data_IF_855015542080
#
_entry.id   IF_855015542080
#
_cell.length_a   1.000
_cell.length_b   1.000
_cell.length_c   1.000
_cell.angle_alpha   90.00
_cell.angle_beta   90.00
_cell.angle_gamma   90.00
#
_symmetry.space_group_name_H-M   'P 1'
#
loop_
_entity.id
_entity.type
_entity.pdbx_description
1 polymer ?
#
# COMPACT_ATOMS: atom_id res chain seq x y z
N UNK A 1 8.20 107.77 -3.32
CA UNK A 1 8.14 107.10 -4.66
C UNK A 1 9.19 106.12 -4.85
N UNK A 2 8.51 104.73 -4.51
CA UNK A 2 9.70 103.72 -4.81
C UNK A 2 11.35 103.82 -4.82
N UNK A 3 11.43 102.61 -3.66
CA UNK A 3 12.20 101.88 -4.04
C UNK A 3 13.05 100.62 -2.58
N UNK A 4 12.32 99.16 -2.89
CA UNK A 4 13.20 98.29 -2.90
C UNK A 4 14.05 98.18 -1.55
N UNK A 5 13.43 97.44 -0.28
CA UNK A 5 13.92 96.86 0.54
C UNK A 5 14.79 95.29 0.51
N UNK A 6 15.86 95.06 0.56
CA UNK A 6 16.25 93.96 0.75
C UNK A 6 16.24 93.12 1.38
N UNK A 7 15.63 91.81 1.23
CA UNK A 7 15.65 90.51 2.17
C UNK A 7 16.42 90.18 2.56
N UNK A 8 17.53 90.27 3.66
CA UNK A 8 18.36 89.11 4.06
C UNK A 8 17.52 87.75 5.15
N UNK A 9 17.77 86.60 4.31
CA UNK A 9 17.44 85.58 4.61
C UNK A 9 18.20 84.59 6.03
N UNK A 10 17.79 84.36 7.80
CA UNK A 10 18.14 83.64 8.14
C UNK A 10 17.96 82.11 8.46
N UNK A 11 19.43 81.57 8.38
CA UNK A 11 19.33 79.99 8.13
C UNK A 11 18.31 79.20 9.28
N UNK A 12 17.56 78.68 8.76
CA UNK A 12 16.85 77.52 10.24
C UNK A 12 17.19 76.40 10.15
N UNK A 13 17.69 75.59 11.21
CA UNK A 13 18.16 74.59 11.79
C UNK A 13 17.14 73.34 10.75
N UNK A 14 18.18 72.29 10.05
CA UNK A 14 17.55 71.36 9.53
C UNK A 14 17.90 70.44 10.47
N UNK A 15 16.93 69.83 11.64
CA UNK A 15 17.22 69.03 12.75
C UNK A 15 17.14 67.19 11.96
N UNK A 16 17.94 66.64 11.72
CA UNK A 16 18.58 65.33 11.20
C UNK A 16 17.62 64.46 12.77
N UNK A 17 16.42 64.23 12.43
CA UNK A 17 15.94 62.78 13.14
C UNK A 17 15.21 61.76 12.24
N UNK A 18 15.35 61.83 10.62
CA UNK A 18 14.58 61.19 9.52
C UNK A 18 15.32 59.87 9.46
N UNK A 19 16.65 59.89 9.55
CA UNK A 19 17.93 58.57 9.09
C UNK A 19 17.69 57.32 10.12
N UNK A 20 17.13 57.70 11.34
CA UNK A 20 17.18 56.31 12.42
C UNK A 20 16.44 55.66 12.56
N UNK A 21 15.01 56.39 12.42
CA UNK A 21 13.64 55.81 12.27
C UNK A 21 13.28 54.84 11.09
N UNK A 22 13.79 55.35 10.07
CA UNK A 22 13.78 54.13 9.01
C UNK A 22 14.31 53.11 8.71
N UNK A 23 15.86 53.40 9.29
CA UNK A 23 16.44 52.62 9.40
C UNK A 23 16.34 51.01 10.75
N UNK A 24 15.84 51.59 11.74
CA UNK A 24 15.11 50.65 12.84
C UNK A 24 13.80 50.10 12.01
N UNK A 25 12.98 50.68 11.33
CA UNK A 25 11.87 50.29 10.86
C UNK A 25 12.37 49.24 9.76
N UNK A 26 13.37 49.35 9.23
CA UNK A 26 13.60 48.98 7.95
C UNK A 26 14.49 47.16 8.48
N UNK A 27 15.17 47.66 9.70
CA UNK A 27 15.37 46.10 9.96
C UNK A 27 14.51 45.43 10.72
N UNK A 28 13.31 45.85 11.29
CA UNK A 28 12.24 45.23 12.40
C UNK A 28 11.92 44.87 11.13
N UNK A 29 11.34 45.39 9.97
CA UNK A 29 10.62 44.48 8.96
C UNK A 29 11.01 43.18 8.58
N UNK A 30 12.52 43.46 8.47
CA UNK A 30 13.84 42.19 7.98
C UNK A 30 13.33 41.06 8.68
N UNK A 31 13.72 41.62 9.81
CA UNK A 31 13.49 40.29 11.14
C UNK A 31 11.74 39.45 10.66
N UNK A 32 11.21 40.96 11.09
CA UNK A 32 9.51 40.02 10.90
C UNK A 32 9.65 38.82 9.58
N UNK A 33 10.31 39.73 8.39
CA UNK A 33 10.37 38.42 7.21
C UNK A 33 10.87 37.83 7.58
N UNK A 34 11.91 37.37 8.17
CA UNK A 34 13.34 36.03 8.62
C UNK A 34 12.18 35.10 9.62
N UNK A 35 11.12 35.58 10.70
CA UNK A 35 10.26 34.95 11.86
C UNK A 35 9.40 34.22 10.89
N UNK A 36 8.98 35.15 9.86
CA UNK A 36 7.93 34.53 8.98
C UNK A 36 8.27 33.22 7.98
N UNK A 37 9.69 32.94 8.17
CA UNK A 37 10.51 32.28 7.43
C UNK A 37 10.29 30.68 7.91
N UNK A 38 10.02 30.86 9.14
CA UNK A 38 10.12 29.39 9.81
C UNK A 38 8.90 28.36 10.55
N UNK A 39 7.56 29.16 9.89
CA UNK A 39 6.51 28.52 9.46
C UNK A 39 6.11 27.62 7.88
N UNK A 40 8.07 27.01 7.72
CA UNK A 40 7.51 26.28 6.57
C UNK A 40 6.28 25.22 6.88
N UNK A 41 5.30 24.97 6.43
CA UNK A 41 4.85 23.71 6.87
C UNK A 41 5.40 22.59 6.47
N UNK A 42 5.20 21.88 7.71
CA UNK A 42 6.24 20.74 7.63
C UNK A 42 5.34 20.39 6.90
N UNK A 43 6.15 19.63 5.74
CA UNK A 43 5.14 19.07 4.37
C UNK A 43 4.90 17.45 5.08
N UNK A 44 3.69 17.40 5.17
CA UNK A 44 2.83 16.02 6.00
C UNK A 44 4.02 14.46 5.10
N UNK A 45 4.75 14.14 6.11
CA UNK A 45 5.18 12.82 6.16
C UNK A 45 4.37 12.15 5.78
N UNK A 46 4.85 10.80 4.89
CA UNK A 46 3.92 9.72 5.07
C UNK A 46 4.88 8.74 5.98
N UNK A 47 4.04 8.22 7.32
CA UNK A 47 4.98 7.31 8.10
C UNK A 47 4.34 5.83 7.84
N UNK A 48 5.21 4.54 8.10
CA UNK A 48 5.08 3.17 7.35
C UNK A 48 5.39 2.46 8.65
N UNK A 49 4.44 1.67 9.34
CA UNK A 49 4.90 0.59 10.08
C UNK A 49 5.00 -0.87 9.17
N UNK A 50 6.14 -1.43 9.30
CA UNK A 50 6.42 -2.18 8.56
C UNK A 50 7.81 -2.91 8.45
N UNK A 51 8.63 -4.46 7.83
CA UNK A 51 9.67 -4.51 7.80
C UNK A 51 9.99 -3.79 6.34
N UNK A 52 10.89 -4.03 6.24
CA UNK A 52 11.76 -3.54 5.10
C UNK A 52 11.63 -4.74 3.81
N UNK A 53 11.50 -5.68 3.97
CA UNK A 53 11.13 -6.75 3.08
C UNK A 53 9.69 -6.66 2.25
N UNK A 54 8.82 -5.59 2.88
CA UNK A 54 7.20 -5.49 2.40
C UNK A 54 7.61 -5.02 1.13
N UNK A 55 6.33 -5.35 0.30
CA UNK A 55 6.68 -5.09 -1.66
C UNK A 55 6.04 -3.29 -1.72
N UNK A 56 5.27 -2.65 -0.50
CA UNK A 56 5.01 -1.33 -0.81
C UNK A 56 6.11 -0.60 -0.34
N UNK A 57 6.99 -1.15 0.50
CA UNK A 57 8.08 -0.14 0.92
C UNK A 57 9.36 -0.24 -0.42
N UNK A 58 9.32 -1.46 -0.47
CA UNK A 58 10.48 -1.48 -2.04
C UNK A 58 9.78 -0.55 -2.74
N UNK A 59 8.50 -0.74 -3.42
CA UNK A 59 8.15 0.12 -4.29
C UNK A 59 8.24 1.50 -4.29
N UNK A 60 7.56 2.09 -3.21
CA UNK A 60 8.26 3.40 -2.90
C UNK A 60 9.67 3.88 -2.57
N UNK A 61 10.03 3.03 -1.89
CA UNK A 61 12.30 3.39 -2.54
C UNK A 61 12.15 3.55 -3.55
N UNK A 62 11.85 2.55 -5.03
CA UNK A 62 12.50 1.98 -6.36
C UNK A 62 11.84 3.56 -7.23
N UNK A 63 10.81 3.71 -6.88
CA UNK A 63 10.30 5.36 -7.49
C UNK A 63 10.40 6.34 -6.48
N UNK A 64 11.35 6.50 -5.64
CA UNK A 64 11.87 7.57 -5.05
C UNK A 64 10.71 8.54 -4.16
N UNK A 65 9.68 7.78 -3.75
CA UNK A 65 8.82 8.41 -2.40
C UNK A 65 9.43 8.71 -1.44
N UNK A 66 8.80 9.70 -0.76
CA UNK A 66 9.69 9.42 0.56
C UNK A 66 8.78 9.21 1.59
N UNK A 67 9.01 8.55 2.64
CA UNK A 67 8.55 7.77 3.61
C UNK A 67 9.90 7.77 4.93
N UNK A 68 8.54 7.93 6.52
CA UNK A 68 9.75 7.28 7.33
C UNK A 68 9.05 6.00 7.67
N UNK A 69 9.86 4.74 8.10
CA UNK A 69 10.11 3.28 8.22
C UNK A 69 9.93 3.52 9.84
N UNK A 70 8.96 2.54 10.77
CA UNK A 70 9.13 2.08 12.05
C UNK A 70 8.65 0.74 11.92
N UNK A 71 8.93 0.19 12.72
CA UNK A 71 9.20 -1.61 13.37
C UNK A 71 7.61 -1.97 13.80
N UNK A 72 6.72 -0.63 14.76
CA UNK A 72 6.00 -1.05 15.20
C UNK A 72 4.98 -0.09 14.86
N UNK A 73 3.41 -0.18 14.96
CA UNK A 73 2.38 0.57 14.93
C UNK A 73 2.62 1.70 16.00
N UNK A 74 2.91 1.45 17.41
CA UNK A 74 3.21 2.47 18.53
C UNK A 74 4.16 3.39 18.12
N UNK A 75 5.13 2.96 17.65
CA UNK A 75 6.59 3.51 17.10
C UNK A 75 5.76 4.95 15.97
N UNK A 76 5.84 4.44 14.85
CA UNK A 76 4.72 5.25 13.83
C UNK A 76 3.69 6.11 14.38
N UNK A 77 2.99 6.08 15.20
CA UNK A 77 2.07 6.65 15.97
C UNK A 77 2.56 7.88 16.65
N UNK A 78 3.45 7.46 17.21
CA UNK A 78 4.55 8.20 18.02
C UNK A 78 4.97 9.35 17.43
N UNK A 79 5.60 8.95 16.22
CA UNK A 79 6.89 10.04 15.88
C UNK A 79 5.85 10.52 14.72
N UNK A 80 4.59 10.34 14.49
CA UNK A 80 4.07 10.98 13.45
C UNK A 80 3.51 12.39 13.88
N UNK A 81 3.61 13.74 12.76
CA UNK A 81 3.58 14.67 12.78
C UNK A 81 2.26 14.96 12.73
N UNK A 82 1.55 15.80 13.50
CA UNK A 82 -0.21 16.17 13.69
C UNK A 82 -0.16 16.13 12.27
N UNK A 83 -1.57 16.29 12.11
CA UNK A 83 -2.10 15.70 10.43
C UNK A 83 -1.38 14.96 9.30
N UNK A 84 -0.33 14.13 9.89
CA UNK A 84 0.40 13.01 8.74
C UNK A 84 -0.31 11.97 8.69
N UNK A 85 0.16 11.33 7.46
CA UNK A 85 -0.42 10.42 7.09
C UNK A 85 0.10 8.86 7.87
N UNK A 86 -0.57 7.70 8.36
CA UNK A 86 -0.07 6.47 8.70
C UNK A 86 -0.11 5.46 8.08
N UNK A 87 0.57 4.34 7.29
CA UNK A 87 0.07 3.38 6.95
C UNK A 87 1.05 1.96 7.76
N UNK A 88 -0.10 1.09 8.08
CA UNK A 88 0.38 0.27 9.35
C UNK A 88 0.30 -0.83 8.50
N UNK A 89 1.24 -2.08 8.21
CA UNK A 89 0.89 -3.05 7.26
C UNK A 89 1.37 -4.54 7.99
N UNK A 90 0.69 -5.76 7.40
CA UNK A 90 0.83 -6.99 7.80
C UNK A 90 1.88 -7.52 7.46
N UNK A 91 3.13 -7.41 8.38
CA UNK A 91 4.43 -8.59 7.67
C UNK A 91 4.24 -9.97 8.00
N UNK A 92 2.96 -10.37 8.91
CA UNK A 92 3.05 -11.25 9.44
C UNK A 92 1.67 -12.53 8.29
N UNK A 93 1.40 -11.92 7.90
CA UNK A 93 0.01 -11.82 6.83
C UNK A 93 0.38 -13.03 6.17
N UNK A 94 0.01 -14.35 5.61
CA UNK A 94 -1.72 -14.49 6.69
C UNK A 94 -1.74 -15.14 8.10
N UNK A 95 -0.53 -15.19 8.69
CA UNK A 95 -0.13 -16.16 9.84
C UNK A 95 -0.77 -15.18 11.16
N UNK A 96 -0.68 -14.27 11.22
CA UNK A 96 -1.08 -13.42 12.11
C UNK A 96 -1.77 -12.10 12.09
N UNK A 97 -3.00 -11.68 12.84
CA UNK A 97 -2.75 -10.29 12.77
C UNK A 97 -2.34 -8.93 13.11
N UNK A 98 -2.09 -7.96 13.01
CA UNK A 98 -1.52 -6.44 13.53
C UNK A 98 -1.98 -5.98 14.69
N UNK A 99 -1.33 -6.36 15.61
CA UNK A 99 -1.52 -6.21 17.11
C UNK A 99 -1.82 -4.92 17.29
N UNK A 100 -3.20 -4.24 17.20
CA UNK A 100 -3.22 -2.83 17.70
C UNK A 100 -4.47 -2.67 18.77
N UNK A 101 -4.36 -2.18 19.69
CA UNK A 101 -5.57 -1.59 20.83
C UNK A 101 -6.14 -0.37 20.34
N UNK A 102 -7.29 0.01 21.51
CA UNK A 102 -8.19 1.00 21.22
C UNK A 102 -7.30 2.14 21.64
N UNK A 103 -6.17 2.62 22.14
CA UNK A 103 -5.42 3.65 22.54
C UNK A 103 -4.81 4.23 21.28
N UNK A 104 -4.51 3.15 20.91
CA UNK A 104 -3.28 3.62 19.01
C UNK A 104 -4.61 4.76 18.72
N UNK A 105 -5.75 3.76 18.51
CA UNK A 105 -6.67 5.02 17.64
C UNK A 105 -6.90 6.27 18.36
N UNK A 106 -6.95 6.32 19.47
CA UNK A 106 -7.43 7.61 20.20
C UNK A 106 -6.04 8.45 19.88
N UNK A 107 -4.69 7.94 20.12
CA UNK A 107 -3.88 8.80 20.22
C UNK A 107 -3.30 9.05 18.53
N UNK A 108 -4.12 8.62 17.08
CA UNK A 108 -4.05 8.53 16.07
C UNK A 108 -5.25 10.21 15.90
N UNK A 109 -6.38 9.52 16.56
CA UNK A 109 -7.34 10.90 16.62
C UNK A 109 -6.97 12.17 17.38
N UNK A 110 -6.35 12.47 18.25
CA UNK A 110 -5.67 13.20 18.82
C UNK A 110 -4.43 14.31 18.27
N UNK A 111 -4.03 13.14 17.56
CA UNK A 111 -2.79 13.97 16.32
C UNK A 111 -3.85 14.68 15.17
N UNK A 112 -4.88 14.14 14.78
CA UNK A 112 -5.45 14.19 14.05
C UNK A 112 -4.96 13.04 12.36
N UNK A 113 -4.22 12.32 12.88
CA UNK A 113 -3.74 11.60 11.33
C UNK A 113 -4.84 10.66 10.83
N UNK A 114 -4.83 10.44 9.30
CA UNK A 114 -4.57 9.78 8.49
C UNK A 114 -4.20 8.50 8.53
N UNK A 115 -5.23 7.60 8.91
CA UNK A 115 -4.65 6.07 9.18
C UNK A 115 -4.99 4.78 7.95
N UNK A 116 -3.99 4.26 7.45
CA UNK A 116 -3.93 3.00 6.75
C UNK A 116 -4.10 1.86 7.50
N UNK A 117 -4.82 0.91 8.04
CA UNK A 117 -4.65 -0.39 8.62
C UNK A 117 -5.09 -1.70 8.07
N UNK A 118 -3.82 -2.36 8.03
CA UNK A 118 -3.78 -3.73 6.80
C UNK A 118 -4.02 -4.86 8.36
N UNK A 119 -5.03 -6.03 7.89
CA UNK A 119 -5.15 -6.75 8.73
C UNK A 119 -5.20 -7.07 10.20
N UNK A 120 -5.75 -5.80 10.27
CA UNK A 120 -6.06 -5.65 12.25
C UNK A 120 -5.98 -6.55 12.68
N UNK A 121 -6.05 -6.86 14.18
CA UNK A 121 -6.34 -7.74 15.46
C UNK A 121 -7.47 -6.89 15.95
N UNK A 122 -7.76 -5.19 15.83
CA UNK A 122 -8.71 -4.67 16.01
C UNK A 122 -9.40 -3.28 15.67
N UNK A 123 -10.86 -3.78 15.35
CA UNK A 123 -11.10 -2.48 14.73
C UNK A 123 -12.16 -1.34 15.44
N UNK A 124 -12.56 -0.03 15.82
CA UNK A 124 -13.33 0.65 16.65
C UNK A 124 -14.64 0.49 16.02
N UNK A 125 -15.80 -0.24 17.07
CA UNK A 125 -17.03 0.02 16.93
C UNK A 125 -17.43 -1.20 16.04
N UNK A 126 -16.41 -2.48 15.32
CA UNK A 126 -16.64 -2.93 14.37
C UNK A 126 -16.20 -4.50 15.25
N UNK A 127 -17.15 -5.73 14.82
CA UNK A 127 -16.77 -6.74 15.43
C UNK A 127 -16.23 -7.51 14.17
N UNK A 128 -14.92 -7.98 14.24
CA UNK A 128 -14.58 -8.35 13.24
C UNK A 128 -14.43 -10.28 13.73
N UNK A 129 -14.60 -11.12 12.51
CA UNK A 129 -14.42 -12.47 12.74
C UNK A 129 -13.24 -13.16 12.53
N UNK A 130 -13.20 -14.37 12.66
CA UNK A 130 -12.03 -15.21 12.40
C UNK A 130 -11.54 -15.32 11.23
N UNK A 131 -10.25 -15.21 11.53
CA UNK A 131 -9.99 -15.46 9.98
C UNK A 131 -10.18 -16.29 9.06
N UNK A 132 -9.88 -15.99 7.91
CA UNK A 132 -11.43 -16.93 6.66
C UNK A 132 -10.27 -17.01 5.82
N UNK A 133 -10.15 -18.01 4.85
CA UNK A 133 -9.18 -18.23 3.39
C UNK A 133 -10.68 -18.11 2.49
N UNK A 134 -10.20 -17.68 1.16
CA UNK A 134 -10.98 -17.90 -0.05
C UNK A 134 -10.83 -18.93 -0.87
N UNK A 135 -11.85 -19.70 -0.79
CA UNK A 135 -11.69 -21.07 -1.81
C UNK A 135 -12.38 -21.06 -3.62
N UNK A 136 -13.54 -20.55 -3.27
CA UNK A 136 -14.48 -19.94 -4.58
C UNK A 136 -14.50 -18.29 -4.91
N UNK A 137 -14.30 -17.91 -3.70
CA UNK A 137 -14.52 -16.25 -3.36
C UNK A 137 -14.05 -16.05 -4.42
N UNK A 138 -14.03 -14.78 -5.11
CA UNK A 138 -12.97 -13.47 -5.72
C UNK A 138 -13.34 -12.00 -4.55
N UNK A 139 -12.32 -11.46 -4.65
CA UNK A 139 -12.23 -9.58 -4.53
C UNK A 139 -12.84 -9.09 -5.45
N UNK A 140 -14.00 -8.06 -5.13
CA UNK A 140 -14.51 -7.23 -6.49
C UNK A 140 -14.55 -6.21 -5.77
N UNK A 141 -14.51 -5.33 -6.84
CA UNK A 141 -14.82 -3.63 -6.69
C UNK A 141 -16.40 -3.31 -6.46
N UNK A 142 -16.44 -2.89 -5.04
CA UNK A 142 -17.91 -2.33 -5.13
C UNK A 142 -18.04 -0.74 -4.89
N UNK A 143 -17.49 0.20 -5.55
CA UNK A 143 -17.21 1.24 -5.40
C UNK A 143 -16.88 1.97 -6.95
N UNK A 144 -17.32 3.34 -6.97
CA UNK A 144 -16.78 4.44 -7.94
C UNK A 144 -15.88 5.00 -7.94
N UNK A 145 -15.37 5.17 -6.70
CA UNK A 145 -14.48 5.91 -6.09
C UNK A 145 -12.54 5.80 -6.58
N UNK A 146 -13.02 4.61 -7.48
CA UNK A 146 -11.60 4.42 -7.53
C UNK A 146 -11.30 5.00 -9.26
N UNK A 147 -10.23 5.79 -9.67
CA UNK A 147 -10.24 6.51 -10.58
C UNK A 147 -10.10 5.07 -12.06
N UNK A 148 -11.16 5.39 -12.66
CA UNK A 148 -10.61 4.09 -14.37
C UNK A 148 -10.77 2.61 -14.19
N UNK A 149 -10.82 2.54 -12.60
CA UNK A 149 -11.08 0.90 -11.81
C UNK A 149 -13.02 0.66 -11.94
N UNK A 150 -13.51 0.07 -12.78
CA UNK A 150 -15.07 0.08 -12.80
C UNK A 150 -15.39 -0.94 -11.39
N UNK A 151 -16.28 -0.66 -10.99
CA UNK A 151 -17.56 -1.43 -10.01
C UNK A 151 -18.04 -3.12 -11.01
N UNK A 152 -17.54 -3.89 -10.13
CA UNK A 152 -17.54 -5.18 -10.26
C UNK A 152 -16.44 -6.08 -11.02
N UNK A 153 -15.35 -5.00 -11.22
CA UNK A 153 -14.20 -6.00 -11.51
C UNK A 153 -13.77 -7.00 -10.71
N UNK A 154 -13.19 -8.08 -11.26
CA UNK A 154 -12.93 -9.05 -10.57
C UNK A 154 -11.20 -8.65 -10.29
N UNK A 155 -10.61 -8.97 -8.73
CA UNK A 155 -9.41 -9.10 -8.60
C UNK A 155 -8.76 -10.11 -8.13
N UNK A 156 -7.62 -10.80 -8.55
CA UNK A 156 -6.90 -11.92 -8.33
C UNK A 156 -6.04 -11.65 -6.99
N UNK A 157 -6.74 -11.38 -5.52
CA UNK A 157 -6.00 -11.59 -4.73
C UNK A 157 -5.62 -13.07 -4.10
N UNK A 158 -4.40 -13.88 -4.80
CA UNK A 158 -4.15 -15.29 -4.36
C UNK A 158 -3.84 -15.23 -3.05
N UNK A 159 -4.43 -16.48 -2.65
CA UNK A 159 -4.16 -17.46 -1.27
C UNK A 159 -4.90 -16.40 -0.34
N UNK A 160 -5.96 -15.41 -0.39
CA UNK A 160 -6.69 -14.26 0.34
C UNK A 160 -6.92 -15.03 1.53
N UNK A 161 -6.34 -14.71 2.52
CA UNK A 161 -6.72 -14.75 4.11
C UNK A 161 -8.10 -13.43 4.46
N UNK A 162 -8.80 -13.45 5.07
CA UNK A 162 -9.72 -12.78 5.46
C UNK A 162 -10.23 -12.26 6.33
N UNK A 163 -10.56 -11.01 7.20
CA UNK A 163 -11.20 -10.82 8.58
C UNK A 163 -12.96 -10.57 8.15
N UNK A 164 -13.87 -11.17 8.38
CA UNK A 164 -15.24 -10.88 8.22
C UNK A 164 -15.26 -9.86 9.15
N UNK A 165 -16.27 -9.11 8.26
CA UNK A 165 -16.90 -7.72 9.36
C UNK A 165 -18.47 -7.39 8.56
N UNK A 166 -19.18 -7.21 9.58
CA UNK A 166 -20.33 -6.04 8.55
C UNK A 166 -20.33 -4.54 8.15
N UNK A 167 -19.80 -4.10 7.13
CA UNK A 167 -19.99 -3.17 6.35
C UNK A 167 -21.07 -2.95 5.46
N UNK A 168 -21.51 -1.43 5.17
CA UNK A 168 -22.43 -1.55 4.70
C UNK A 168 -22.21 -0.68 2.78
N UNK A 169 -21.00 0.10 3.30
CA UNK A 169 -20.51 0.80 2.22
C UNK A 169 -18.55 0.16 1.74
N UNK A 170 -18.12 -1.08 1.44
CA UNK A 170 -17.34 -1.34 1.46
C UNK A 170 -16.43 -0.83 -0.43
N UNK A 171 -15.44 -0.26 -0.30
CA UNK A 171 -14.52 0.00 -1.32
C UNK A 171 -14.66 -1.05 -2.55
N UNK A 172 -14.04 -2.60 -1.99
CA UNK A 172 -13.62 -3.92 -1.99
C UNK A 172 -14.54 -4.95 -1.07
N UNK A 173 -14.83 -5.94 -1.86
CA UNK A 173 -15.79 -6.81 -1.23
C UNK A 173 -14.90 -8.56 -1.50
N UNK A 174 -15.04 -9.58 -0.86
CA UNK A 174 -15.16 -10.67 -1.03
C UNK A 174 -16.29 -11.41 -0.99
N UNK A 175 -16.77 -12.02 -2.02
CA UNK A 175 -17.51 -13.01 -2.47
C UNK A 175 -17.73 -13.94 -3.75
N UNK A 176 -18.67 -15.02 -3.42
CA UNK A 176 -18.59 -15.61 -4.73
C UNK A 176 -19.03 -15.39 -5.82
N UNK A 177 -18.46 -15.07 -6.96
CA UNK A 177 -18.58 -14.27 -8.30
C UNK A 177 -18.25 -14.94 -9.41
N UNK A 178 -19.31 -14.57 -10.80
CA UNK A 178 -19.07 -15.48 -11.76
C UNK A 178 -18.42 -14.57 -12.85
N UNK A 179 -17.53 -15.17 -13.50
CA UNK A 179 -16.58 -14.23 -14.70
C UNK A 179 -15.38 -14.19 -14.51
N UNK A 180 -14.57 -13.62 -15.31
CA UNK A 180 -13.01 -13.30 -15.34
C UNK A 180 -12.64 -12.20 -14.98
N UNK A 181 -13.18 -11.00 -15.93
CA UNK A 181 -12.74 -9.59 -15.66
C UNK A 181 -13.66 -9.01 -14.73
N UNK A 182 -14.66 -9.28 -14.69
CA UNK A 182 -16.00 -8.75 -14.40
C UNK A 182 -17.01 -9.45 -13.34
N UNK A 183 -17.68 -9.51 -12.05
CA UNK A 183 -18.44 -10.41 -11.77
C UNK A 183 -19.39 -9.89 -12.28
N UNK A 184 -20.40 -10.51 -13.44
CA UNK A 184 -21.39 -10.12 -14.54
C UNK A 184 -22.70 -10.64 -14.14
N UNK A 185 -22.71 -11.30 -12.58
CA UNK A 185 -24.46 -11.33 -11.77
C UNK A 185 -24.23 -10.35 -10.74
N UNK A 186 -23.21 -9.77 -10.61
CA UNK A 186 -23.04 -8.97 -9.83
C UNK A 186 -22.56 -9.45 -7.74
N UNK A 187 -22.73 -9.17 -7.17
CA UNK A 187 -23.07 -9.47 -5.55
C UNK A 187 -24.22 -9.40 -4.97
N UNK A 188 -25.43 -9.01 -5.75
CA UNK A 188 -26.51 -9.37 -5.18
C UNK A 188 -27.12 -10.87 -4.69
N UNK A 189 -27.96 -11.02 -3.54
CA UNK A 189 -27.96 -11.90 -2.93
C UNK A 189 -26.74 -12.82 -2.53
N UNK A 190 -25.38 -12.59 -2.34
CA UNK A 190 -24.32 -13.58 -2.10
C UNK A 190 -23.44 -13.06 -1.00
N UNK A 191 -23.16 -14.01 0.23
CA UNK A 191 -22.15 -13.91 0.78
C UNK A 191 -20.97 -13.01 0.70
N UNK A 192 -21.26 -11.97 1.46
CA UNK A 192 -19.89 -11.32 1.13
C UNK A 192 -19.45 -10.88 2.56
N UNK A 193 -18.15 -10.43 2.23
CA UNK A 193 -17.92 -9.78 3.52
C UNK A 193 -16.25 -8.30 2.82
N UNK A 194 -16.03 -7.45 3.55
CA UNK A 194 -15.48 -6.46 3.36
C UNK A 194 -14.26 -6.54 3.24
N UNK A 195 -13.65 -6.08 2.12
CA UNK A 195 -11.93 -6.06 2.03
C UNK A 195 -11.31 -4.81 2.65
N UNK A 196 -12.30 -3.77 1.86
CA UNK A 196 -11.32 -2.23 2.10
C UNK A 196 -12.46 -1.37 2.47
N UNK A 197 -12.25 -1.09 3.26
CA UNK A 197 -13.40 0.46 3.71
C UNK A 197 -13.28 1.36 5.02
N UNK A 198 -13.78 2.12 4.86
CA UNK A 198 -13.52 3.53 5.47
C UNK A 198 -14.33 3.34 7.04
N UNK A 199 -14.00 3.97 8.10
CA UNK A 199 -14.48 4.00 9.37
C UNK A 199 -14.61 5.41 9.87
N UNK A 200 -15.47 6.05 10.88
CA UNK A 200 -15.22 7.14 11.29
C UNK A 200 -13.80 7.45 11.88
N UNK A 201 -13.13 8.90 11.58
CA UNK A 201 -11.86 9.33 12.21
C UNK A 201 -10.93 9.09 10.99
N UNK A 202 -11.34 9.37 9.78
CA UNK A 202 -10.28 9.34 8.90
C UNK A 202 -8.60 8.04 8.63
N UNK A 203 -9.70 7.18 9.18
CA UNK A 203 -9.20 5.72 8.98
C UNK A 203 -9.79 4.41 7.87
N UNK A 204 -8.89 4.37 7.22
CA UNK A 204 -9.17 3.18 5.98
C UNK A 204 -8.91 1.60 6.86
N UNK A 205 -9.28 0.75 6.68
CA UNK A 205 -9.05 -1.22 7.15
C UNK A 205 -9.13 -1.76 5.78
N UNK A 206 -7.92 -2.47 6.29
CA UNK A 206 -7.69 -3.50 5.00
C UNK A 206 -8.34 -5.01 6.06
N UNK A 207 -9.09 -5.55 5.61
CA UNK A 207 -9.45 -6.93 6.21
C UNK A 207 -8.62 -7.81 5.90
N UNK A 208 -7.86 -8.01 4.84
CA UNK A 208 -6.84 -8.41 4.05
C UNK A 208 -5.49 -8.12 3.78
N UNK A 209 -3.81 -8.94 3.77
CA UNK A 209 -2.83 -8.15 3.19
C UNK A 209 -2.81 -7.96 2.14
N UNK A 210 -2.91 -6.43 1.49
CA UNK A 210 -3.07 -6.05 0.46
C UNK A 210 -1.43 -5.44 -0.13
N UNK A 211 -0.54 -5.60 0.54
CA UNK A 211 0.88 -4.60 0.88
C UNK A 211 2.07 -6.04 0.07
N UNK A 212 1.55 -7.51 0.05
CA UNK A 212 2.50 -8.09 -0.50
C UNK A 212 2.08 -8.45 -2.08
N UNK A 213 1.89 -7.43 -2.71
CA UNK A 213 0.71 -7.28 -3.81
C UNK A 213 2.35 -8.07 -5.04
N UNK A 214 3.18 -8.01 -4.63
CA UNK A 214 4.34 -8.27 -5.80
C UNK A 214 4.73 -9.97 -5.41
N UNK A 215 4.86 -9.99 -3.86
CA UNK A 215 4.84 -11.49 -3.50
C UNK A 215 3.98 -12.41 -3.85
N UNK A 216 2.96 -11.78 -4.01
CA UNK A 216 1.45 -12.70 -4.18
C UNK A 216 0.73 -12.48 -5.33
N UNK A 217 1.35 -11.82 -6.39
CA UNK A 217 1.14 -11.71 -7.73
C UNK A 217 -0.16 -11.21 -7.85
N UNK A 218 -0.53 -10.33 -7.32
CA UNK A 218 -1.53 -9.94 -7.23
C UNK A 218 -2.01 -8.84 -8.60
N UNK A 219 -3.45 -9.55 -9.20
CA UNK A 219 -3.84 -8.87 -10.64
C UNK A 219 -5.39 -8.68 -10.60
N UNK A 220 -5.75 -7.69 -11.61
CA UNK A 220 -4.38 -6.89 -12.49
C UNK A 220 -3.69 -6.07 -12.09
N UNK A 221 -2.87 -6.14 -12.69
CA UNK A 221 -1.61 -4.92 -11.97
C UNK A 221 -1.77 -3.56 -12.18
N UNK A 222 -2.03 -2.84 -13.26
CA UNK A 222 -3.13 -1.81 -13.36
C UNK A 222 -4.46 -1.46 -12.08
N UNK A 223 -4.93 -2.43 -11.87
CA UNK A 223 -6.12 -2.27 -10.88
C UNK A 223 -5.46 -2.75 -9.52
N UNK A 224 -4.15 -3.10 -9.22
CA UNK A 224 -3.67 -3.18 -7.92
C UNK A 224 -3.25 -1.59 -8.05
N UNK A 225 -2.31 -1.31 -8.97
CA UNK A 225 -1.80 0.08 -8.97
C UNK A 225 -2.81 0.94 -8.20
N UNK A 226 -3.89 1.21 -9.11
CA UNK A 226 -4.97 2.40 -8.86
C UNK A 226 -5.48 1.92 -7.74
N UNK A 227 -5.86 0.99 -6.40
CA UNK A 227 -6.11 0.52 -5.06
C UNK A 227 -4.87 1.46 -4.23
N UNK A 228 -3.96 1.03 -4.76
CA UNK A 228 -2.73 1.44 -3.87
C UNK A 228 -2.28 3.09 -4.05
N UNK A 229 -2.55 3.44 -5.43
CA UNK A 229 -2.80 5.14 -5.23
C UNK A 229 -3.57 5.79 -4.94
N UNK A 230 -5.14 4.88 -4.55
CA UNK A 230 -6.05 5.63 -3.89
C UNK A 230 -5.64 5.56 -2.33
N UNK A 231 -5.32 4.45 -2.02
CA UNK A 231 -4.86 4.63 -0.34
C UNK A 231 -3.85 5.45 -0.05
N UNK A 232 -2.98 5.66 -1.04
CA UNK A 232 -1.87 6.50 -0.61
C UNK A 232 -2.37 8.08 -0.53
N UNK A 233 -2.97 8.13 -1.50
CA UNK A 233 -3.64 9.74 -1.57
C UNK A 233 -4.22 9.92 -0.62
N UNK A 234 -5.60 9.24 0.15
CA UNK A 234 -6.07 8.99 1.05
C UNK A 234 -5.29 9.58 2.20
N UNK A 235 -4.31 8.29 2.59
CA UNK A 235 -3.44 8.74 4.06
C UNK A 235 -2.57 9.88 3.92
N UNK A 236 -1.68 9.81 2.49
CA UNK A 236 -1.24 11.33 2.67
C UNK A 236 -1.69 12.43 2.57
N UNK A 237 -2.58 12.52 1.89
CA UNK A 237 -3.14 13.87 1.61
C UNK A 237 -3.30 14.48 0.59
N UNK A 238 -1.78 14.10 -0.51
CA UNK A 238 -1.75 14.79 -1.73
C UNK A 238 -1.76 13.48 -2.72
N UNK A 239 -1.67 14.29 -3.92
CA UNK A 239 -1.92 13.67 -5.00
C UNK A 239 -0.64 12.71 -5.74
N UNK A 240 -0.54 11.09 -5.43
CA UNK A 240 0.56 10.56 -6.25
C UNK A 240 0.44 10.47 -7.71
N UNK A 241 0.75 10.70 -8.14
CA UNK A 241 0.35 10.24 -9.52
C UNK A 241 0.56 8.77 -10.25
N UNK A 242 0.13 8.16 -11.23
CA UNK A 242 -0.09 7.03 -11.66
C UNK A 242 1.43 6.35 -11.98
N UNK A 243 2.30 6.94 -12.95
CA UNK A 243 3.41 7.02 -13.39
C UNK A 243 4.52 7.35 -12.22
N UNK A 244 4.22 7.54 -11.16
CA UNK A 244 5.19 7.47 -10.14
C UNK A 244 5.05 6.15 -9.31
N UNK A 245 4.19 5.39 -9.19
CA UNK A 245 4.19 3.88 -8.62
C UNK A 245 3.99 2.95 -9.31
N UNK A 246 5.13 2.40 -10.03
CA UNK A 246 5.89 1.35 -10.58
C UNK A 246 6.64 0.36 -9.77
N UNK A 247 6.19 -0.79 -10.08
CA UNK A 247 7.19 -1.91 -9.61
C UNK A 247 7.43 -3.14 -10.93
N UNK A 248 8.14 -4.28 -10.82
CA UNK A 248 8.82 -4.93 -11.84
C UNK A 248 8.01 -5.96 -11.10
N UNK A 249 6.97 -6.71 -12.11
CA UNK A 249 6.43 -8.41 -11.15
C UNK A 249 8.05 -9.22 -11.82
N UNK A 250 7.21 -10.02 -10.33
CA UNK A 250 8.38 -11.49 -10.45
C UNK A 250 8.12 -12.29 -11.23
N UNK A 251 7.22 -12.14 -11.95
CA UNK A 251 6.84 -13.09 -12.85
C UNK A 251 6.30 -12.09 -14.26
N UNK A 252 6.70 -12.07 -15.06
CA UNK A 252 6.36 -11.43 -16.54
C UNK A 252 6.38 -12.45 -17.52
N UNK A 253 6.30 -11.51 -18.52
CA UNK A 253 6.65 -12.46 -19.97
C UNK A 253 7.97 -12.68 -20.48
N UNK A 254 8.97 -13.18 -21.08
CA UNK A 254 10.23 -13.61 -21.42
C UNK A 254 10.63 -12.32 -22.19
N UNK A 255 9.55 -12.33 -23.01
CA UNK A 255 10.01 -11.40 -24.45
C UNK A 255 8.74 -10.28 -24.37
N UNK A 256 8.88 -8.90 -24.85
CA UNK A 256 7.69 -8.11 -25.37
C UNK A 256 6.76 -8.63 -26.73
N UNK A 257 5.59 -8.36 -26.82
CA UNK A 257 4.60 -8.48 -27.44
C UNK A 257 4.75 -8.61 -28.93
N UNK A 258 5.99 -7.35 -29.31
CA UNK A 258 6.44 -7.34 -30.38
C UNK A 258 8.27 -7.67 -30.94
N UNK A 259 8.71 -8.50 -30.11
CA UNK A 259 9.94 -8.23 -29.77
C UNK A 259 10.57 -9.29 -30.66
N UNK A 260 11.31 -9.04 -31.31
CA UNK A 260 11.50 -10.60 -32.31
C UNK A 260 12.53 -11.28 -31.61
N UNK A 261 11.88 -12.52 -31.49
CA UNK A 261 12.84 -13.71 -30.36
C UNK A 261 13.79 -14.47 -31.45
N UNK A 262 14.63 -14.46 -30.23
CA UNK A 262 15.86 -14.88 -30.68
C UNK A 262 16.00 -16.51 -30.88
N UNK A 263 16.72 -17.48 -31.83
CA UNK A 263 16.70 -18.34 -32.89
C UNK A 263 16.48 -19.47 -31.56
N UNK A 264 16.92 -19.19 -30.66
CA UNK A 264 17.04 -20.27 -29.68
C UNK A 264 15.63 -20.31 -28.57
N UNK A 265 14.94 -18.89 -28.85
CA UNK A 265 14.01 -18.85 -27.69
C UNK A 265 13.01 -20.16 -27.49
N UNK A 266 12.69 -20.75 -28.51
CA UNK A 266 11.86 -22.21 -28.08
C UNK A 266 12.68 -23.39 -26.89
N UNK A 267 14.10 -23.08 -27.04
CA UNK A 267 15.15 -24.22 -26.62
C UNK A 267 14.90 -23.70 -24.99
N UNK A 268 15.49 -22.27 -24.91
CA UNK A 268 14.79 -21.58 -23.91
C UNK A 268 13.80 -22.08 -22.89
N UNK A 269 12.58 -21.61 -23.40
CA UNK A 269 11.52 -22.02 -22.94
C UNK A 269 11.21 -23.46 -21.99
N UNK A 270 11.93 -24.22 -22.91
CA UNK A 270 11.44 -25.83 -23.00
C UNK A 270 12.79 -25.83 -21.84
N UNK A 271 13.50 -25.95 -21.52
CA UNK A 271 14.43 -25.49 -20.38
C UNK A 271 14.10 -25.00 -19.14
N UNK A 272 14.03 -23.65 -19.33
CA UNK A 272 12.70 -23.26 -18.51
C UNK A 272 11.33 -24.02 -17.95
N UNK A 273 10.82 -24.16 -18.87
CA UNK A 273 10.08 -25.38 -18.21
C UNK A 273 10.29 -26.57 -17.22
N UNK A 274 11.23 -27.19 -17.99
CA UNK A 274 12.01 -28.49 -17.05
C UNK A 274 12.37 -27.93 -15.75
N UNK A 275 13.34 -27.04 -15.59
CA UNK A 275 13.86 -26.11 -14.94
C UNK A 275 12.48 -26.04 -13.38
N UNK A 276 11.33 -25.54 -13.88
CA UNK A 276 10.36 -25.37 -13.16
C UNK A 276 9.95 -26.71 -12.63
N UNK A 277 9.65 -27.86 -13.45
CA UNK A 277 9.57 -29.03 -12.51
C UNK A 277 10.40 -29.75 -12.41
N UNK A 278 11.99 -29.62 -12.27
CA UNK A 278 12.72 -30.37 -11.61
C UNK A 278 13.00 -29.02 -9.81
N UNK A 279 13.07 -28.13 -9.99
CA UNK A 279 13.12 -27.07 -9.06
C UNK A 279 11.85 -26.93 -8.10
N UNK A 280 11.06 -26.85 -8.49
CA UNK A 280 9.61 -26.13 -7.81
C UNK A 280 9.48 -27.23 -7.00
N UNK A 281 10.12 -28.10 -6.30
CA UNK A 281 9.61 -29.08 -5.49
C UNK A 281 8.59 -30.14 -5.66
N UNK A 282 8.20 -29.85 -7.00
CA UNK A 282 6.91 -30.84 -7.39
C UNK A 282 7.20 -32.55 -8.11
N UNK A 283 8.54 -32.75 -8.17
CA UNK A 283 9.59 -34.02 -7.94
C UNK A 283 9.23 -34.86 -6.64
N UNK A 284 8.99 -35.13 -6.00
CA UNK A 284 8.85 -35.76 -4.56
C UNK A 284 9.80 -36.49 -4.68
N UNK A 285 10.98 -36.34 -3.63
CA UNK A 285 11.89 -37.61 -3.22
C UNK A 285 10.68 -38.79 -2.28
N UNK A 286 11.56 -39.82 -2.20
CA UNK A 286 11.10 -40.70 -1.80
C UNK A 286 10.35 -40.45 0.15
N UNK A 287 11.43 -40.02 0.81
CA UNK A 287 11.17 -39.11 1.61
C UNK A 287 10.19 -37.73 1.70
N UNK A 288 9.76 -37.12 0.59
CA UNK A 288 8.81 -35.99 0.24
C UNK A 288 7.79 -36.49 -0.03
N UNK A 289 7.82 -37.91 -0.73
CA UNK A 289 6.57 -38.65 -0.68
C UNK A 289 5.68 -39.28 0.75
N UNK A 290 6.51 -39.60 1.73
CA UNK A 290 6.30 -39.51 3.15
C UNK A 290 5.86 -38.34 3.82
N UNK A 291 6.49 -37.44 3.67
CA UNK A 291 5.83 -36.26 3.64
C UNK A 291 4.91 -35.37 3.62
N UNK A 292 4.36 -35.73 2.30
CA UNK A 292 3.36 -35.93 1.50
C UNK A 292 1.72 -36.10 2.11
N UNK A 293 2.63 -37.60 2.28
CA UNK A 293 1.22 -38.48 3.03
C UNK A 293 0.76 -38.57 4.34
N UNK A 294 1.98 -37.64 4.77
CA UNK A 294 1.59 -37.45 6.68
C UNK A 294 0.68 -36.05 6.33
N UNK A 295 1.10 -34.37 5.34
CA UNK A 295 0.33 -33.64 5.13
C UNK A 295 -1.24 -33.73 5.09
N UNK A 296 -1.56 -34.59 4.20
CA UNK A 296 -2.62 -34.85 3.14
C UNK A 296 -3.54 -36.32 4.45
N UNK A 297 -2.84 -36.55 5.42
CA UNK A 297 -3.28 -37.95 5.82
C UNK A 297 -3.74 -38.98 5.09
N UNK A 298 -3.11 -39.37 4.06
CA UNK A 298 -3.21 -40.25 3.20
C UNK A 298 -2.50 -41.50 3.19
N UNK A 299 -2.92 -42.77 2.70
CA UNK A 299 -2.88 -44.16 2.67
C UNK A 299 -3.09 -44.82 1.62
N UNK A 300 -2.83 -46.25 1.74
CA UNK A 300 -2.98 -47.36 0.89
C UNK A 300 -4.23 -47.12 0.27
N UNK A 301 -5.34 -46.87 1.19
CA UNK A 301 -6.56 -47.32 0.79
C UNK A 301 -7.26 -45.76 0.47
N UNK A 302 -6.54 -45.02 0.83
CA UNK A 302 -7.39 -43.98 0.16
C UNK A 302 -6.36 -42.64 -1.01
N UNK A 303 -5.32 -43.34 -1.53
CA UNK A 303 -4.75 -43.11 -2.88
C UNK A 303 -5.19 -43.82 -4.07
N UNK A 304 -6.06 -42.34 -4.47
CA UNK A 304 -6.63 -43.19 -5.93
C UNK A 304 -5.42 -42.94 -7.07
N UNK A 305 -4.63 -43.40 -7.00
CA UNK A 305 -3.75 -43.14 -8.49
C UNK A 305 -4.06 -43.96 -9.54
N UNK A 306 -4.40 -43.48 -10.65
CA UNK A 306 -4.62 -44.08 -12.24
C UNK A 306 -3.45 -45.22 -12.48
N UNK A 307 -2.33 -45.32 -11.74
CA UNK A 307 -1.63 -46.30 -11.89
C UNK A 307 -0.80 -46.90 -10.49
N UNK A 308 -0.43 -48.62 -10.47
CA UNK A 308 -0.04 -48.80 -9.48
C UNK A 308 0.70 -48.77 -8.80
N UNK A 309 0.54 -48.03 -7.31
CA UNK A 309 1.85 -47.03 -6.28
C UNK A 309 3.36 -47.20 -7.02
N UNK A 310 3.20 -45.85 -7.67
CA UNK A 310 4.61 -45.24 -7.94
C UNK A 310 5.64 -45.33 -6.22
N UNK A 311 6.28 -46.31 -5.75
CA UNK A 311 7.25 -46.14 -5.21
C UNK A 311 8.81 -45.78 -5.92
N UNK A 312 8.76 -45.10 -7.22
CA UNK A 312 10.00 -44.74 -7.51
C UNK A 312 9.88 -43.69 -7.55
N UNK A 313 10.25 -43.24 -6.69
CA UNK A 313 10.91 -41.87 -6.76
C UNK A 313 11.87 -41.67 -7.37
N UNK A 314 11.96 -41.34 -8.74
CA UNK A 314 13.21 -41.67 -9.65
C UNK A 314 14.70 -40.34 -8.86
N UNK A 315 15.88 -40.69 -8.67
CA UNK A 315 16.66 -40.12 -8.32
C UNK A 315 16.61 -38.54 -8.90
N UNK A 316 17.26 -37.91 -8.36
CA UNK A 316 17.04 -36.16 -8.82
C UNK A 316 18.13 -36.04 -9.60
N UNK A 317 17.60 -35.15 -11.08
CA UNK A 317 19.20 -35.28 -12.14
C UNK A 317 20.77 -34.74 -11.55
N UNK A 318 21.77 -35.12 -11.99
CA UNK A 318 22.72 -34.77 -11.25
C UNK A 318 23.03 -33.52 -12.09
N UNK A 319 23.46 -32.62 -11.02
CA UNK A 319 23.58 -31.36 -11.36
C UNK A 319 25.01 -31.03 -12.35
#
# INVERSE_FOLDING_TARGET
>A
MMKKERREFRPGKIIRITSYCITFIFTGLIIFILIQGCTGACKKALIISCRESNDLVRTLMSNGIRFSRYDTPGEAVENASDGSGVIILADEYPVNTVSIDPFLYEKAAEKNLKLFVEYPSFVPGIGMGEPRRTSLERVVVTTDDFPGLPRLQILCLHDCHYLPAEISDPLLSVGKVAGFDRAVFGLDNTDSSPILFKIPGDVLISTTGLSCFVTARYAPEEAIRTIWLYILNYVAGEEYPIEKFEWIPDVRPAYERDQKLPPDAARKAIIKGIDWHTKAGMVLSKDGWEEYKGLWNLNDSNIHTTVPSVNNAAPPPAS
#
